data_IF_262178810839
#
_entry.id   IF_262178810839
#
_cell.length_a   1.000
_cell.length_b   1.000
_cell.length_c   1.000
_cell.angle_alpha   90.00
_cell.angle_beta   90.00
_cell.angle_gamma   90.00
#
_symmetry.space_group_name_H-M   'P 1'
#
loop_
_entity.id
_entity.type
_entity.pdbx_description
1 polymer ?
#
# COMPACT_ATOMS: atom_id res chain seq x y z
N UNK A 1 -5.78 15.87 38.46
CA UNK A 1 -6.94 16.73 37.97
C UNK A 1 -6.68 17.73 37.15
N UNK A 2 -7.01 17.58 35.94
CA UNK A 2 -7.16 18.58 34.67
C UNK A 2 -7.97 19.78 35.13
N UNK A 3 -7.55 21.23 35.24
CA UNK A 3 -8.05 22.01 35.40
C UNK A 3 -8.79 22.69 34.05
N UNK A 4 -10.09 22.42 33.83
CA UNK A 4 -10.76 23.08 32.84
C UNK A 4 -10.66 24.36 32.47
N UNK A 5 -10.03 24.31 31.70
CA UNK A 5 -10.15 26.45 31.46
C UNK A 5 -11.18 26.48 30.60
N UNK A 6 -12.15 27.25 31.15
CA UNK A 6 -13.34 28.17 30.69
C UNK A 6 -12.93 28.32 29.39
N UNK A 7 -14.38 28.29 28.90
CA UNK A 7 -14.45 28.55 27.43
C UNK A 7 -14.65 29.80 27.59
N UNK A 8 -13.91 30.80 26.25
CA UNK A 8 -13.87 32.12 26.11
C UNK A 8 -15.53 32.87 26.21
N UNK A 9 -15.96 33.63 26.47
CA UNK A 9 -16.99 34.67 26.65
C UNK A 9 -17.50 34.74 25.19
N UNK A 10 -18.91 34.90 24.88
CA UNK A 10 -19.58 35.40 23.46
C UNK A 10 -18.57 36.86 22.95
N UNK A 11 -18.64 37.69 24.18
CA UNK A 11 -17.88 38.66 23.50
C UNK A 11 -16.31 38.82 23.22
N UNK A 12 -15.57 38.00 23.91
CA UNK A 12 -14.19 37.54 23.48
C UNK A 12 -14.12 37.14 21.90
N UNK A 13 -15.25 35.98 21.50
CA UNK A 13 -15.35 35.07 20.52
C UNK A 13 -15.81 36.67 19.45
N UNK A 14 -16.86 37.07 19.74
CA UNK A 14 -16.87 38.20 19.02
C UNK A 14 -15.86 39.56 18.76
N UNK A 15 -15.20 39.56 19.77
CA UNK A 15 -13.92 40.14 19.63
C UNK A 15 -12.57 39.60 18.79
N UNK A 16 -12.67 38.57 18.52
CA UNK A 16 -11.58 37.61 17.76
C UNK A 16 -12.33 37.36 16.73
N UNK A 17 -13.24 37.52 16.12
CA UNK A 17 -14.33 36.99 14.73
C UNK A 17 -13.74 37.86 13.90
N UNK A 18 -13.15 37.71 12.70
CA UNK A 18 -13.08 38.75 11.36
C UNK A 18 -14.33 39.75 11.27
N UNK A 19 -14.18 40.52 10.82
CA UNK A 19 -15.46 41.35 10.21
C UNK A 19 -15.89 40.75 9.28
N UNK A 20 -15.31 40.13 8.38
CA UNK A 20 -15.65 39.54 7.35
C UNK A 20 -17.11 38.00 7.74
N UNK A 21 -16.51 37.35 8.93
CA UNK A 21 -17.36 36.11 9.34
C UNK A 21 -18.58 37.20 10.16
N UNK A 22 -18.55 37.95 11.17
CA UNK A 22 -19.38 39.10 11.60
C UNK A 22 -20.83 39.23 10.32
N UNK A 23 -19.78 39.66 9.81
CA UNK A 23 -20.52 39.91 8.35
C UNK A 23 -21.17 38.94 7.63
N UNK A 24 -20.69 37.72 7.89
CA UNK A 24 -21.56 36.77 6.84
C UNK A 24 -22.70 36.30 7.94
N UNK A 25 -22.46 36.58 9.36
CA UNK A 25 -23.48 35.81 10.45
C UNK A 25 -24.76 37.21 10.25
N UNK A 26 -23.82 38.17 9.78
CA UNK A 26 -25.63 39.01 9.54
C UNK A 26 -26.04 39.10 8.72
N UNK A 27 -25.90 38.99 7.10
CA UNK A 27 -26.50 38.24 6.21
C UNK A 27 -27.31 37.41 6.51
N UNK A 28 -27.01 36.10 7.45
CA UNK A 28 -27.74 35.09 8.16
C UNK A 28 -28.39 34.86 8.76
N UNK A 29 -28.29 36.60 8.99
CA UNK A 29 -29.60 37.11 9.97
C UNK A 29 -29.39 36.79 11.69
N UNK A 30 -28.01 36.82 11.72
CA UNK A 30 -27.45 36.76 13.19
C UNK A 30 -26.46 37.40 13.60
N UNK A 31 -26.91 38.56 13.52
CA UNK A 31 -26.50 40.30 14.29
C UNK A 31 -25.55 40.02 15.51
N UNK A 32 -24.79 40.97 15.76
CA UNK A 32 -24.06 40.68 17.19
C UNK A 32 -24.61 40.68 18.22
N UNK A 33 -25.70 41.43 18.12
CA UNK A 33 -26.79 41.64 19.69
C UNK A 33 -27.82 40.03 19.54
N UNK A 34 -28.44 39.75 18.35
CA UNK A 34 -28.99 38.15 18.43
C UNK A 34 -27.88 37.37 18.97
N UNK A 35 -26.68 37.29 18.59
CA UNK A 35 -25.74 36.61 18.83
C UNK A 35 -25.20 36.24 20.46
N UNK A 36 -25.74 37.56 21.15
CA UNK A 36 -25.24 38.15 22.92
C UNK A 36 -26.59 37.69 23.12
N UNK A 37 -27.52 37.80 22.56
CA UNK A 37 -29.51 37.27 23.20
C UNK A 37 -29.50 35.79 23.23
N UNK A 38 -28.73 35.22 22.37
CA UNK A 38 -28.63 33.30 22.05
C UNK A 38 -27.20 33.32 23.53
N UNK A 39 -26.58 33.92 23.99
CA UNK A 39 -25.68 33.87 24.62
C UNK A 39 -25.64 33.90 26.24
N UNK A 40 -27.08 34.47 26.13
CA UNK A 40 -27.58 34.22 27.49
C UNK A 40 -27.90 33.48 27.87
N UNK A 41 -28.70 32.15 27.72
CA UNK A 41 -28.81 30.80 27.69
C UNK A 41 -27.80 29.86 27.11
N UNK A 42 -28.45 28.60 28.33
CA UNK A 42 -26.88 27.79 28.20
C UNK A 42 -26.72 27.19 26.98
N UNK A 43 -27.84 26.63 26.27
CA UNK A 43 -27.79 25.57 25.19
C UNK A 43 -27.55 27.45 24.38
N UNK A 44 -27.95 28.34 23.72
CA UNK A 44 -28.08 29.45 23.02
C UNK A 44 -26.30 29.73 23.03
N UNK A 45 -25.26 29.46 24.58
CA UNK A 45 -24.57 29.86 24.24
C UNK A 45 -23.80 29.07 24.03
N UNK A 46 -23.46 28.13 23.42
CA UNK A 46 -22.95 26.99 22.51
C UNK A 46 -23.28 27.02 21.35
N UNK A 47 -24.45 27.69 21.21
CA UNK A 47 -24.64 27.69 19.74
C UNK A 47 -24.04 28.70 18.83
N UNK A 48 -24.13 30.36 19.63
CA UNK A 48 -23.06 31.12 19.39
C UNK A 48 -22.08 30.36 19.16
N UNK A 49 -21.46 30.26 20.32
CA UNK A 49 -19.78 29.76 20.25
C UNK A 49 -19.46 29.13 18.79
N UNK A 50 -20.25 27.97 18.83
CA UNK A 50 -20.06 27.01 17.81
C UNK A 50 -20.18 27.84 16.38
N UNK A 51 -21.24 28.74 16.44
CA UNK A 51 -21.19 29.87 14.90
C UNK A 51 -20.41 30.80 14.98
N UNK A 52 -19.57 31.12 16.08
CA UNK A 52 -18.65 32.37 15.79
C UNK A 52 -17.14 31.16 15.43
N UNK A 53 -16.86 29.95 15.85
CA UNK A 53 -15.73 29.28 15.93
C UNK A 53 -15.79 28.33 14.41
N UNK A 54 -16.82 28.25 14.05
CA UNK A 54 -16.96 26.99 13.13
C UNK A 54 -16.24 27.57 11.67
N UNK A 55 -15.36 28.62 11.24
CA UNK A 55 -15.01 29.40 10.52
C UNK A 55 -13.63 29.41 10.39
N UNK A 56 -12.30 28.69 10.98
CA UNK A 56 -10.43 28.60 11.19
C UNK A 56 -10.59 28.19 9.92
N UNK A 57 -9.62 29.49 8.98
CA UNK A 57 -8.75 29.80 8.30
C UNK A 57 -9.92 30.07 7.20
N UNK A 58 -8.54 31.62 6.40
CA UNK A 58 -9.39 32.00 5.63
C UNK A 58 -8.89 31.21 4.11
N UNK A 59 -9.81 30.52 3.28
CA UNK A 59 -9.27 29.78 2.27
C UNK A 59 -9.02 30.87 1.07
N UNK A 60 -8.08 30.48 0.26
CA UNK A 60 -7.47 31.52 -0.81
C UNK A 60 -8.78 31.91 -1.86
N UNK A 61 -9.00 32.83 -2.35
CA UNK A 61 -10.27 33.30 -3.28
C UNK A 61 -10.01 32.02 -4.40
N UNK A 62 -11.77 31.77 -4.44
CA UNK A 62 -11.75 30.91 -5.76
C UNK A 62 -11.53 31.47 -6.86
N UNK A 63 -10.79 30.07 -7.43
CA UNK A 63 -10.54 30.20 -8.86
C UNK A 63 -11.22 30.73 -9.68
N UNK A 64 -12.84 30.75 -9.26
CA UNK A 64 -13.89 30.76 -10.46
C UNK A 64 -14.75 29.38 -10.67
N UNK A 65 -14.22 28.37 -10.18
CA UNK A 65 -14.81 26.87 -10.15
C UNK A 65 -16.18 26.76 -9.60
N UNK A 66 -16.09 27.95 -8.50
CA UNK A 66 -17.42 27.82 -8.13
C UNK A 66 -18.59 28.64 -8.09
N UNK A 67 -18.39 29.84 -8.27
CA UNK A 67 -19.34 30.97 -9.09
C UNK A 67 -19.69 29.74 -10.31
N UNK A 68 -18.93 29.18 -11.49
CA UNK A 68 -18.83 28.74 -12.65
C UNK A 68 -20.06 27.61 -12.10
N UNK A 69 -19.98 26.63 -11.23
CA UNK A 69 -20.70 25.52 -10.52
C UNK A 69 -22.39 26.11 -10.00
N UNK A 70 -22.01 27.42 -9.50
CA UNK A 70 -23.63 28.09 -9.20
C UNK A 70 -24.56 28.38 -10.91
N UNK A 71 -23.52 29.24 -11.96
CA UNK A 71 -24.01 29.48 -13.00
C UNK A 71 -24.44 28.00 -13.99
N UNK A 72 -23.63 26.83 -13.58
CA UNK A 72 -24.26 25.37 -14.08
C UNK A 72 -25.63 24.65 -13.56
N UNK A 73 -25.98 25.60 -12.61
CA UNK A 73 -27.30 24.71 -12.10
C UNK A 73 -28.09 25.32 -12.90
N UNK A 74 -29.02 24.41 -13.13
CA UNK A 74 -30.90 24.68 -13.71
C UNK A 74 -31.51 25.69 -12.77
N UNK A 75 -32.14 26.34 -13.67
CA UNK A 75 -33.01 27.07 -12.80
C UNK A 75 -33.96 26.15 -11.09
N UNK A 76 -34.75 25.22 -12.00
CA UNK A 76 -35.11 23.82 -10.39
C UNK A 76 -34.06 23.80 -9.73
N UNK A 77 -32.88 23.69 -10.24
CA UNK A 77 -31.71 23.51 -8.80
C UNK A 77 -31.06 24.70 -8.16
N UNK A 78 -31.48 26.26 -8.77
CA UNK A 78 -31.16 27.31 -8.14
C UNK A 78 -32.05 27.77 -7.15
N UNK A 79 -33.71 27.66 -7.90
CA UNK A 79 -34.50 28.20 -6.64
C UNK A 79 -34.90 26.89 -5.72
N UNK A 80 -34.39 25.96 -5.66
CA UNK A 80 -34.29 24.96 -4.79
C UNK A 80 -33.02 25.19 -3.61
N UNK A 81 -32.41 25.57 -4.36
CA UNK A 81 -31.28 25.62 -3.36
C UNK A 81 -31.42 26.95 -2.76
N UNK A 82 -32.19 28.04 -3.16
CA UNK A 82 -31.95 29.21 -2.41
C UNK A 82 -33.23 29.46 -1.02
N UNK A 83 -34.58 28.01 -1.60
CA UNK A 83 -35.55 28.02 -0.86
C UNK A 83 -34.82 27.18 0.62
N UNK A 84 -33.64 26.33 0.29
CA UNK A 84 -33.45 25.68 1.09
C UNK A 84 -31.98 25.87 2.23
N UNK A 85 -31.14 27.34 1.39
CA UNK A 85 -30.27 28.02 1.83
C UNK A 85 -30.85 29.32 2.71
N UNK A 86 -32.16 29.67 2.14
CA UNK A 86 -32.35 30.91 2.96
C UNK A 86 -31.69 32.11 1.90
N UNK A 87 -31.13 31.79 1.08
CA UNK A 87 -30.18 32.76 -0.19
C UNK A 87 -30.70 32.75 -1.33
N UNK A 88 -30.64 34.20 -1.50
CA UNK A 88 -30.53 34.28 -3.22
C UNK A 88 -29.23 33.72 -4.14
N UNK A 89 -29.32 33.38 -5.25
CA UNK A 89 -28.13 33.16 -5.49
C UNK A 89 -26.99 33.73 -5.88
N UNK A 90 -27.60 35.27 -6.34
CA UNK A 90 -26.59 35.95 -6.71
C UNK A 90 -26.02 36.62 -5.02
N UNK A 91 -26.74 36.48 -4.16
CA UNK A 91 -25.93 36.12 -2.30
C UNK A 91 -24.76 35.22 -2.13
N UNK A 92 -25.65 33.96 -3.00
CA UNK A 92 -24.26 32.91 -2.68
C UNK A 92 -23.33 33.10 -3.25
N UNK A 93 -22.92 33.56 -5.06
CA UNK A 93 -21.96 34.51 -5.46
C UNK A 93 -21.19 35.04 -5.23
N UNK A 94 -21.63 36.01 -3.86
CA UNK A 94 -21.25 37.32 -3.43
C UNK A 94 -20.28 36.60 -2.45
N UNK A 95 -21.01 35.48 -1.59
CA UNK A 95 -20.61 34.66 -0.79
C UNK A 95 -18.96 34.03 -1.46
N UNK A 96 -19.52 33.27 -2.60
CA UNK A 96 -18.03 32.74 -2.71
C UNK A 96 -16.91 33.35 -3.67
N UNK A 97 -17.10 34.74 -3.79
CA UNK A 97 -16.25 35.75 -3.72
C UNK A 97 -15.25 35.98 -3.19
N UNK A 98 -15.67 36.02 -1.72
CA UNK A 98 -14.99 35.82 -0.20
C UNK A 98 -14.35 34.66 -0.19
N UNK A 99 -13.55 34.29 0.48
CA UNK A 99 -12.38 33.20 0.54
C UNK A 99 -13.05 32.31 1.67
N UNK A 100 -13.87 32.99 2.69
CA UNK A 100 -14.62 32.19 3.60
C UNK A 100 -16.02 31.69 3.15
N UNK A 101 -16.38 31.96 2.19
CA UNK A 101 -17.82 31.18 1.66
C UNK A 101 -18.09 30.64 0.86
N UNK A 102 -16.79 30.14 0.77
CA UNK A 102 -16.37 28.72 -0.27
C UNK A 102 -16.53 27.42 0.38
N UNK A 103 -15.99 27.33 1.39
CA UNK A 103 -16.02 26.44 2.71
C UNK A 103 -17.58 26.00 3.48
N UNK A 104 -18.14 27.52 2.80
CA UNK A 104 -19.69 27.35 3.68
C UNK A 104 -20.37 26.61 2.72
N UNK A 105 -20.30 26.97 1.13
CA UNK A 105 -21.03 27.01 0.59
C UNK A 105 -20.91 25.51 0.02
N UNK A 106 -19.56 24.77 0.03
CA UNK A 106 -19.54 23.34 -0.35
C UNK A 106 -20.15 22.62 0.46
N UNK A 107 -20.09 22.90 1.89
CA UNK A 107 -21.02 22.31 3.38
C UNK A 107 -22.26 21.97 2.75
N UNK A 108 -22.79 23.33 2.58
CA UNK A 108 -24.52 23.52 2.23
C UNK A 108 -24.72 22.61 1.24
N UNK A 109 -23.87 22.39 0.13
CA UNK A 109 -23.81 21.69 -1.08
C UNK A 109 -24.12 20.39 -0.55
N UNK A 110 -23.03 20.08 0.00
CA UNK A 110 -22.98 19.03 0.90
C UNK A 110 -24.44 18.35 1.50
N UNK A 111 -24.82 19.22 2.25
CA UNK A 111 -25.79 18.92 3.16
C UNK A 111 -27.25 18.77 2.85
N UNK A 112 -27.61 19.44 1.69
CA UNK A 112 -28.68 19.45 1.03
C UNK A 112 -28.48 18.27 -0.84
N UNK A 113 -27.38 18.01 -0.89
CA UNK A 113 -27.28 17.24 -1.83
C UNK A 113 -28.36 16.32 -2.11
N UNK A 114 -29.69 16.12 -1.09
CA UNK A 114 -30.86 15.15 -1.56
C UNK A 114 -31.70 16.31 -2.07
N UNK A 115 -31.88 17.64 -1.85
CA UNK A 115 -32.08 18.77 -2.56
C UNK A 115 -32.42 19.26 -4.18
N UNK A 116 -30.85 18.75 -4.29
CA UNK A 116 -30.48 19.00 -5.98
C UNK A 116 -30.97 17.71 -6.55
N UNK A 117 -31.45 16.93 -6.29
CA UNK A 117 -32.77 15.84 -6.87
C UNK A 117 -32.08 15.42 -8.31
N UNK A 118 -30.73 14.73 -8.32
CA UNK A 118 -30.55 13.80 -9.34
C UNK A 118 -31.13 12.63 -9.60
N UNK A 119 -32.13 12.57 -10.39
CA UNK A 119 -32.85 11.47 -10.21
C UNK A 119 -31.83 10.51 -11.24
N UNK A 120 -31.13 9.62 -10.41
CA UNK A 120 -30.00 8.51 -11.63
C UNK A 120 -29.17 7.96 -10.40
N UNK A 121 -29.48 6.98 -9.63
CA UNK A 121 -28.74 6.42 -8.89
C UNK A 121 -27.28 5.79 -9.65
N UNK A 122 -26.62 6.76 -9.48
CA UNK A 122 -24.90 6.86 -9.94
C UNK A 122 -23.86 6.27 -8.56
N UNK A 123 -22.99 5.54 -8.89
CA UNK A 123 -22.00 4.81 -7.96
C UNK A 123 -21.65 5.95 -7.03
N UNK A 124 -21.97 7.13 -6.88
CA UNK A 124 -22.12 8.53 -6.26
C UNK A 124 -22.65 8.41 -4.92
N UNK A 125 -23.86 7.59 -4.81
CA UNK A 125 -24.22 7.16 -3.12
C UNK A 125 -23.61 6.25 -2.54
N UNK A 126 -23.00 5.06 -3.00
CA UNK A 126 -21.65 4.53 -2.57
C UNK A 126 -20.76 4.95 -2.18
N UNK A 127 -20.26 5.89 -2.92
CA UNK A 127 -18.86 6.65 -2.76
C UNK A 127 -19.40 7.80 -1.31
N UNK A 128 -20.69 8.68 -1.54
CA UNK A 128 -21.15 9.45 -0.61
C UNK A 128 -21.17 8.63 0.97
N UNK A 129 -21.89 7.73 1.33
CA UNK A 129 -21.77 6.58 2.47
C UNK A 129 -20.19 6.05 2.62
N UNK A 130 -19.31 5.89 1.06
CA UNK A 130 -18.34 5.15 1.77
C UNK A 130 -16.95 6.99 2.48
N UNK A 131 -17.46 8.18 1.74
CA UNK A 131 -16.71 8.93 2.45
C UNK A 131 -17.35 9.36 3.84
N UNK A 132 -18.46 9.41 4.06
CA UNK A 132 -19.11 9.49 5.62
C UNK A 132 -18.66 8.56 6.39
N UNK A 133 -18.20 6.90 6.25
CA UNK A 133 -17.66 5.57 6.93
C UNK A 133 -16.23 6.28 6.69
N UNK A 134 -15.32 7.02 5.97
CA UNK A 134 -14.13 7.67 5.86
C UNK A 134 -14.09 8.81 6.76
N UNK A 135 -14.70 9.18 6.92
CA UNK A 135 -14.60 10.95 7.86
C UNK A 135 -15.32 10.59 9.38
N UNK A 136 -16.22 10.03 9.88
CA UNK A 136 -16.79 9.51 10.90
C UNK A 136 -15.59 8.81 11.56
N UNK A 137 -14.28 9.26 12.14
CA UNK A 137 -13.30 8.44 12.99
C UNK A 137 -14.09 7.61 13.95
N UNK A 138 -14.45 6.95 13.66
CA UNK A 138 -14.87 5.66 15.04
C UNK A 138 -12.97 4.99 15.48
N UNK A 139 -12.84 5.16 16.81
CA UNK A 139 -11.37 4.80 16.81
C UNK A 139 -11.39 3.34 16.61
N UNK A 140 -12.19 2.48 16.42
CA UNK A 140 -12.07 1.16 15.78
C UNK A 140 -12.30 0.97 14.58
N UNK A 141 -12.60 2.06 13.71
CA UNK A 141 -13.12 2.06 12.69
C UNK A 141 -12.75 1.52 11.55
N UNK A 142 -13.19 0.75 10.12
CA UNK A 142 -12.92 -0.14 9.33
C UNK A 142 -11.58 -0.35 8.62
N UNK A 143 -11.33 0.92 8.46
CA UNK A 143 -10.16 1.47 8.21
C UNK A 143 -8.70 0.54 8.60
N UNK A 144 -8.74 0.65 9.96
CA UNK A 144 -7.66 -0.39 10.12
C UNK A 144 -7.51 -1.69 9.67
N UNK A 145 -8.45 -2.23 10.04
CA UNK A 145 -8.99 -3.73 9.77
C UNK A 145 -8.24 -3.75 8.17
N UNK A 146 -9.09 -2.91 7.36
CA UNK A 146 -8.95 -2.84 5.76
C UNK A 146 -7.57 -2.59 5.30
N UNK A 147 -6.76 -1.84 6.56
CA UNK A 147 -5.19 -1.59 5.94
C UNK A 147 -4.27 -2.88 6.50
N UNK A 148 -4.75 -3.37 7.78
CA UNK A 148 -4.15 -4.78 8.05
C UNK A 148 -4.14 -5.59 7.44
N UNK A 149 -5.71 -5.95 7.14
CA UNK A 149 -5.97 -7.11 5.94
C UNK A 149 -5.26 -6.99 4.52
N UNK A 150 -5.48 -5.99 4.10
CA UNK A 150 -4.72 -5.59 3.01
C UNK A 150 -3.16 -6.17 2.84
N UNK A 151 -2.45 -5.62 4.18
CA UNK A 151 -1.19 -5.93 4.03
C UNK A 151 -0.84 -7.57 4.29
N UNK A 152 -1.69 -7.87 4.71
CA UNK A 152 -1.67 -9.57 5.22
C UNK A 152 -1.63 -10.49 4.10
N UNK A 153 -2.86 -10.37 3.18
CA UNK A 153 -3.37 -10.38 2.16
C UNK A 153 -1.97 -10.39 1.02
N UNK A 154 -1.38 -9.04 0.88
CA UNK A 154 -0.30 -8.88 0.04
C UNK A 154 0.93 -9.75 0.78
N UNK A 155 1.69 -10.09 2.21
CA UNK A 155 2.43 -10.91 2.19
C UNK A 155 2.13 -12.65 2.05
N UNK A 156 0.73 -13.27 2.13
CA UNK A 156 -0.13 -14.06 2.29
C UNK A 156 0.47 -14.53 0.66
N UNK A 157 0.11 -13.56 -0.65
CA UNK A 157 0.41 -13.84 -1.61
C UNK A 157 1.81 -13.78 -1.90
N UNK A 158 2.82 -12.99 -1.14
CA UNK A 158 4.32 -12.88 -1.56
C UNK A 158 4.35 -14.32 -1.64
N UNK A 159 4.18 -14.97 -0.23
CA UNK A 159 4.47 -16.28 -0.16
C UNK A 159 4.04 -17.77 -0.84
N UNK A 160 2.74 -17.48 -1.30
CA UNK A 160 2.14 -18.57 -2.35
C UNK A 160 2.82 -17.86 -3.42
N UNK A 161 3.52 -16.65 -4.14
CA UNK A 161 4.22 -16.81 -5.45
C UNK A 161 5.29 -17.23 -5.31
N UNK A 162 6.30 -17.27 -3.90
CA UNK A 162 7.65 -17.87 -3.27
C UNK A 162 7.32 -19.71 -3.52
N UNK A 163 6.14 -19.95 -3.13
CA UNK A 163 6.05 -21.17 -3.23
C UNK A 163 6.02 -21.67 -4.68
N UNK A 164 5.17 -21.22 -5.45
CA UNK A 164 4.63 -21.62 -6.91
C UNK A 164 5.91 -21.36 -7.53
N UNK A 165 6.77 -20.67 -7.32
CA UNK A 165 8.28 -20.16 -8.21
C UNK A 165 9.31 -21.54 -7.66
N UNK A 166 9.15 -21.87 -6.33
CA UNK A 166 10.10 -22.74 -6.15
C UNK A 166 10.14 -24.65 -6.63
N UNK A 167 8.32 -24.51 -6.43
CA UNK A 167 7.55 -25.81 -7.13
C UNK A 167 7.85 -25.65 -8.70
N UNK A 168 7.40 -24.50 -9.63
CA UNK A 168 7.56 -24.53 -10.83
C UNK A 168 8.98 -24.49 -11.14
N UNK A 169 9.83 -24.07 -10.33
CA UNK A 169 11.62 -24.37 -10.98
C UNK A 169 11.55 -25.74 -10.83
N UNK A 170 11.01 -26.72 -10.31
CA UNK A 170 11.76 -27.90 -11.06
C UNK A 170 11.34 -28.54 -11.93
N UNK A 171 9.77 -27.85 -12.58
CA UNK A 171 9.14 -28.15 -14.00
C UNK A 171 10.20 -27.21 -15.12
N UNK A 172 10.16 -26.43 -14.95
CA UNK A 172 10.07 -25.51 -15.93
C UNK A 172 11.30 -24.33 -16.09
N UNK A 173 12.21 -25.01 -14.72
CA UNK A 173 13.96 -24.37 -14.24
C UNK A 173 13.17 -22.65 -14.57
N UNK A 174 14.74 -22.06 -15.10
CA UNK A 174 14.72 -20.48 -14.59
C UNK A 174 13.01 -19.71 -15.20
N UNK A 175 13.06 -20.48 -16.34
CA UNK A 175 11.13 -19.79 -16.40
C UNK A 175 10.50 -19.40 -15.91
N UNK A 176 10.14 -20.28 -14.20
CA UNK A 176 9.64 -20.15 -13.06
C UNK A 176 9.95 -18.59 -12.09
N UNK A 177 10.81 -17.95 -12.36
CA UNK A 177 11.06 -16.68 -11.95
C UNK A 177 9.81 -16.01 -12.72
N UNK A 178 9.83 -16.15 -14.26
CA UNK A 178 9.33 -14.83 -14.59
C UNK A 178 7.50 -15.44 -14.55
N UNK A 179 7.41 -16.35 -14.26
CA UNK A 179 5.91 -16.67 -13.98
C UNK A 179 5.36 -15.91 -12.37
N UNK A 180 6.64 -16.20 -11.95
CA UNK A 180 6.48 -15.66 -9.73
C UNK A 180 6.81 -14.59 -9.80
N UNK A 181 7.34 -13.49 -10.81
CA UNK A 181 7.54 -12.03 -11.10
C UNK A 181 5.80 -11.53 -11.48
N UNK A 182 5.69 -11.92 -12.53
CA UNK A 182 4.54 -11.54 -13.66
C UNK A 182 2.77 -12.18 -12.85
N UNK A 183 2.85 -12.79 -11.61
CA UNK A 183 2.12 -13.19 -10.77
C UNK A 183 2.25 -12.47 -9.33
N UNK A 184 3.19 -12.05 -9.04
CA UNK A 184 3.44 -11.24 -8.00
C UNK A 184 3.40 -9.60 -8.48
N UNK A 185 4.06 -8.79 -9.49
CA UNK A 185 3.60 -7.34 -9.88
C UNK A 185 1.78 -7.35 -10.44
N UNK A 186 0.91 -8.69 -10.66
CA UNK A 186 -0.47 -8.41 -11.16
C UNK A 186 -0.64 -8.28 -9.58
N UNK A 187 -0.51 -8.83 -8.36
CA UNK A 187 -1.09 -8.97 -7.29
C UNK A 187 -1.02 -7.92 -6.66
N UNK A 188 0.66 -7.18 -6.82
CA UNK A 188 0.92 -5.70 -6.15
C UNK A 188 0.00 -5.00 -6.93
N UNK A 189 0.09 -4.57 -7.88
CA UNK A 189 -0.84 -3.98 -9.07
C UNK A 189 -2.03 -4.08 -8.38
N UNK A 190 -3.22 -4.94 -8.24
CA UNK A 190 -4.02 -4.69 -7.69
C UNK A 190 -3.90 -4.58 -5.99
N UNK A 191 -3.27 -4.57 -4.95
CA UNK A 191 -2.92 -4.21 -3.67
C UNK A 191 -2.78 -3.06 -3.66
N UNK A 192 -2.03 -2.23 -4.87
CA UNK A 192 -1.73 -0.73 -4.81
C UNK A 192 -3.33 0.01 -5.31
N UNK A 193 -4.04 -0.71 -6.11
CA UNK A 193 -5.10 0.22 -6.45
C UNK A 193 -6.14 -0.02 -4.94
N UNK A 194 -5.90 -1.18 -4.01
CA UNK A 194 -6.69 -1.01 -2.91
C UNK A 194 -6.29 -0.54 -1.57
N UNK A 195 -5.11 -0.16 -1.70
CA UNK A 195 -4.27 -0.09 -0.20
C UNK A 195 -4.44 1.51 -0.60
N UNK A 196 -5.17 2.35 -0.53
CA UNK A 196 -4.39 3.94 -0.89
C UNK A 196 -3.59 4.52 -0.68
N UNK A 197 -2.97 5.27 -0.75
CA UNK A 197 -1.74 5.88 -0.50
C UNK A 197 -1.56 6.10 0.99
N UNK A 198 -1.09 5.35 2.02
CA UNK A 198 -1.20 6.42 3.67
C UNK A 198 0.66 6.57 3.11
N UNK A 199 0.75 7.49 4.20
CA UNK A 199 2.65 8.26 4.10
C UNK A 199 3.51 7.11 4.48
N UNK A 200 4.14 6.93 3.46
CA UNK A 200 5.12 5.37 3.94
C UNK A 200 5.21 4.31 3.33
N UNK A 201 3.75 3.73 3.07
CA UNK A 201 3.30 2.85 1.81
C UNK A 201 4.32 2.39 0.92
N UNK A 202 4.67 4.16 0.23
CA UNK A 202 5.43 3.73 -0.84
C UNK A 202 7.18 3.12 -0.46
N UNK A 203 7.84 3.34 0.25
CA UNK A 203 9.39 2.86 1.12
C UNK A 203 9.06 1.65 1.26
N UNK A 204 7.61 0.92 2.32
CA UNK A 204 6.96 -0.51 2.13
C UNK A 204 7.25 -2.00 1.49
N UNK A 205 6.21 -1.23 0.23
CA UNK A 205 5.76 -1.32 -0.99
C UNK A 205 7.20 -2.04 -2.19
N UNK A 206 8.37 -0.43 -1.99
CA UNK A 206 9.37 -1.37 -2.54
C UNK A 206 10.28 -1.82 -1.71
N UNK A 207 10.58 -1.92 -0.65
CA UNK A 207 11.20 -3.05 0.05
C UNK A 207 10.08 -4.24 -0.42
N UNK A 208 9.07 -4.61 0.32
CA UNK A 208 8.70 -5.68 -0.34
C UNK A 208 9.04 -6.57 -1.82
N UNK A 209 8.75 -5.75 -2.82
CA UNK A 209 8.76 -5.74 -4.22
C UNK A 209 10.72 -6.43 -4.47
N UNK A 210 11.32 -5.60 -3.68
CA UNK A 210 13.05 -5.73 -3.86
C UNK A 210 13.23 -6.87 -3.60
N UNK A 211 12.88 -7.02 -2.03
CA UNK A 211 13.01 -8.59 -1.28
C UNK A 211 12.12 -9.81 -1.91
N UNK A 212 11.75 -9.14 -2.90
CA UNK A 212 10.84 -10.45 -2.91
C UNK A 212 11.62 -11.02 -4.42
N UNK A 213 11.70 -9.90 -5.56
CA UNK A 213 12.63 -10.14 -6.55
C UNK A 213 13.59 -10.76 -6.00
N UNK A 214 14.47 -10.63 -5.27
CA UNK A 214 15.77 -11.50 -4.40
C UNK A 214 15.48 -12.16 -4.04
N UNK A 215 14.27 -12.53 -3.26
CA UNK A 215 14.19 -14.34 -3.06
C UNK A 215 13.71 -15.21 -4.59
N UNK A 216 13.08 -14.52 -4.70
CA UNK A 216 12.43 -15.07 -6.43
C UNK A 216 13.52 -15.62 -7.52
N UNK A 217 14.67 -14.46 -7.49
CA UNK A 217 16.23 -15.09 -8.20
C UNK A 217 17.08 -16.09 -7.85
N UNK A 218 17.05 -15.84 -6.45
CA UNK A 218 17.68 -16.94 -5.73
C UNK A 218 17.21 -18.57 -5.76
N UNK A 219 16.18 -18.30 -5.47
CA UNK A 219 15.11 -19.84 -5.58
C UNK A 219 16.12 -20.36 -6.12
N UNK A 220 15.76 -20.49 -7.66
CA UNK A 220 16.51 -21.20 -8.80
C UNK A 220 17.76 -21.99 -8.12
N UNK A 221 19.09 -20.84 -8.49
CA UNK A 221 20.01 -21.02 -7.85
C UNK A 221 20.29 -22.42 -6.33
N UNK A 222 19.44 -21.98 -5.78
CA UNK A 222 19.16 -22.70 -4.29
C UNK A 222 18.44 -23.96 -4.31
N UNK A 223 16.98 -24.36 -5.11
CA UNK A 223 16.36 -25.28 -5.44
C UNK A 223 17.01 -26.71 -5.24
N UNK A 224 18.06 -26.65 -6.50
CA UNK A 224 18.70 -27.64 -6.45
C UNK A 224 19.85 -28.55 -5.21
N UNK A 225 20.49 -27.51 -4.57
CA UNK A 225 21.21 -27.58 -3.42
C UNK A 225 20.10 -27.99 -2.11
N UNK A 226 19.37 -27.55 -2.39
CA UNK A 226 18.36 -27.91 -0.85
C UNK A 226 17.59 -29.31 -1.52
N UNK A 227 17.09 -29.40 -2.85
CA UNK A 227 16.87 -30.86 -3.37
C UNK A 227 17.79 -31.97 -2.87
N UNK A 228 19.16 -31.63 -3.32
CA UNK A 228 19.87 -32.86 -3.18
C UNK A 228 20.33 -32.96 -1.98
N UNK A 229 20.25 -32.10 -0.96
CA UNK A 229 20.47 -31.95 0.54
C UNK A 229 19.29 -32.85 1.16
N UNK A 230 18.36 -32.87 0.55
CA UNK A 230 16.31 -33.40 1.32
C UNK A 230 16.87 -34.89 0.81
N UNK A 231 16.92 -35.03 -0.59
CA UNK A 231 16.87 -36.25 -1.09
C UNK A 231 17.96 -36.69 -1.84
N UNK A 232 19.51 -36.12 -2.15
CA UNK A 232 20.30 -36.62 -2.77
C UNK A 232 20.74 -37.75 -1.93
N UNK A 233 21.20 -39.00 -3.08
CA UNK A 233 22.28 -39.89 -2.43
C UNK A 233 23.71 -39.61 -2.87
N UNK A 234 24.66 -39.95 -1.61
CA UNK A 234 25.79 -39.72 -1.50
C UNK A 234 26.63 -40.46 -1.88
N UNK A 235 27.36 -40.92 -2.89
CA UNK A 235 28.11 -41.78 -3.64
C UNK A 235 29.79 -41.29 -4.05
N UNK A 236 30.52 -42.04 -4.20
CA UNK A 236 31.62 -42.06 -5.11
C UNK A 236 31.45 -42.01 -6.20
N UNK A 237 31.99 -41.11 -7.50
CA UNK A 237 31.71 -41.09 -8.78
C UNK A 237 33.23 -41.05 -9.00
N UNK A 238 33.56 -41.87 -10.34
CA UNK A 238 34.71 -41.19 -11.18
C UNK A 238 34.59 -40.56 -11.69
N UNK A 239 35.15 -39.38 -12.26
CA UNK A 239 35.36 -38.40 -12.78
C UNK A 239 35.67 -38.80 -14.28
N UNK A 240 34.97 -38.18 -15.49
CA UNK A 240 34.84 -39.05 -17.19
C UNK A 240 35.41 -37.89 -17.62
N UNK A 241 35.81 -38.40 -19.16
CA UNK A 241 36.23 -36.49 -19.84
C UNK A 241 35.04 -35.89 -20.02
N UNK A 242 35.18 -34.77 -20.18
CA UNK A 242 34.18 -33.33 -19.64
C UNK A 242 33.47 -33.47 -21.11
N UNK A 243 32.37 -32.80 -20.80
CA UNK A 243 31.44 -32.42 -21.96
C UNK A 243 32.03 -30.94 -22.40
N UNK A 244 32.05 -30.48 -23.75
CA UNK A 244 32.17 -29.34 -24.27
C UNK A 244 30.96 -29.00 -24.49
N UNK A 245 30.46 -28.01 -24.96
CA UNK A 245 29.11 -27.35 -24.93
C UNK A 245 28.95 -25.76 -25.50
N UNK A 246 28.43 -25.50 -26.34
CA UNK A 246 28.57 -24.19 -27.08
C UNK A 246 27.31 -23.42 -26.13
N UNK A 247 27.70 -22.28 -25.50
CA UNK A 247 26.66 -21.51 -24.43
C UNK A 247 26.95 -19.97 -24.94
N UNK A 248 26.15 -18.90 -25.40
CA UNK A 248 26.25 -18.22 -25.37
C UNK A 248 27.62 -17.32 -26.21
N UNK A 249 27.85 -17.53 -27.52
CA UNK A 249 29.09 -17.88 -28.07
C UNK A 249 30.07 -18.44 -27.47
N UNK A 250 30.76 -19.28 -27.12
CA UNK A 250 31.63 -19.18 -25.86
C UNK A 250 31.52 -21.31 -26.01
N UNK A 251 32.71 -21.92 -25.78
CA UNK A 251 32.81 -23.40 -25.73
C UNK A 251 33.07 -23.23 -23.88
N UNK A 252 31.93 -24.00 -23.87
CA UNK A 252 31.49 -23.96 -22.03
C UNK A 252 31.87 -25.63 -22.10
N UNK A 253 33.22 -25.92 -20.87
CA UNK A 253 33.42 -27.11 -20.66
C UNK A 253 32.51 -27.05 -19.47
N UNK A 254 31.77 -28.99 -19.11
CA UNK A 254 31.45 -29.16 -18.43
C UNK A 254 31.69 -30.74 -17.60
N UNK A 255 32.39 -30.48 -16.55
CA UNK A 255 32.51 -31.97 -15.79
C UNK A 255 31.46 -33.21 -16.21
N UNK A 256 31.62 -34.41 -16.11
CA UNK A 256 31.02 -35.70 -15.94
C UNK A 256 31.27 -36.67 -15.24
N UNK A 257 30.44 -37.44 -14.25
CA UNK A 257 31.02 -37.93 -13.63
C UNK A 257 30.42 -39.77 -14.04
N UNK A 258 31.11 -40.38 -13.48
CA UNK A 258 30.36 -42.09 -13.84
C UNK A 258 29.51 -42.63 -13.03
N UNK A 259 28.52 -42.76 -12.13
CA UNK A 259 27.88 -43.00 -11.02
C UNK A 259 27.72 -44.80 -10.93
N UNK A 260 27.64 -45.21 -9.86
CA UNK A 260 27.81 -46.30 -9.27
C UNK A 260 26.87 -47.15 -9.85
N UNK A 261 25.95 -46.78 -10.47
CA UNK A 261 25.33 -47.54 -11.30
C UNK A 261 25.39 -47.77 -12.73
N UNK A 262 26.86 -47.43 -12.37
CA UNK A 262 27.76 -47.26 -14.32
C UNK A 262 27.07 -45.85 -14.68
N UNK A 263 25.92 -45.46 -15.02
CA UNK A 263 25.46 -44.28 -15.71
C UNK A 263 26.23 -43.06 -15.73
N UNK A 264 26.69 -42.15 -16.69
CA UNK A 264 27.56 -41.10 -16.91
C UNK A 264 26.55 -39.37 -17.11
N UNK A 265 26.61 -39.15 -16.09
CA UNK A 265 26.22 -38.02 -16.19
C UNK A 265 27.12 -36.65 -15.88
N UNK A 266 25.92 -35.19 -16.00
CA UNK A 266 26.27 -34.19 -16.18
C UNK A 266 26.77 -33.35 -15.03
N UNK A 267 27.81 -32.93 -14.37
CA UNK A 267 27.78 -31.81 -13.36
C UNK A 267 27.11 -30.93 -13.84
N UNK A 268 26.43 -29.97 -13.08
CA UNK A 268 25.49 -28.66 -12.87
C UNK A 268 27.16 -27.42 -12.81
N UNK A 269 27.30 -27.71 -11.40
CA UNK A 269 28.98 -27.06 -11.14
C UNK A 269 30.28 -27.24 -12.31
N UNK A 270 30.68 -26.44 -12.57
CA UNK A 270 31.86 -26.24 -13.87
C UNK A 270 33.12 -26.43 -12.43
N UNK A 271 33.77 -27.42 -12.36
CA UNK A 271 35.16 -27.37 -11.88
C UNK A 271 35.97 -26.98 -12.59
N UNK A 272 37.00 -26.38 -12.70
CA UNK A 272 38.09 -25.59 -13.61
C UNK A 272 38.95 -26.94 -13.27
N UNK A 273 38.76 -27.70 -12.15
CA UNK A 273 40.24 -28.90 -12.18
C UNK A 273 39.71 -30.22 -13.10
N UNK A 274 38.39 -30.31 -13.49
CA UNK A 274 37.93 -32.10 -14.20
C UNK A 274 38.81 -32.24 -15.09
N UNK A 275 39.45 -30.91 -16.04
CA UNK A 275 40.47 -31.86 -16.69
C UNK A 275 41.52 -32.75 -16.54
N UNK A 276 42.16 -32.46 -15.26
CA UNK A 276 43.41 -32.88 -14.42
C UNK A 276 42.92 -33.98 -13.73
N UNK A 277 41.16 -34.15 -13.41
CA UNK A 277 40.89 -35.22 -12.53
C UNK A 277 40.53 -36.25 -13.28
N UNK A 278 40.24 -36.39 -14.29
CA UNK A 278 39.78 -37.66 -15.33
C UNK A 278 40.94 -38.91 -14.61
N UNK A 279 39.66 -40.19 -14.51
CA UNK A 279 39.95 -41.25 -13.47
C UNK A 279 39.92 -41.12 -12.34
N UNK A 280 39.83 -40.25 -11.56
CA UNK A 280 39.75 -40.13 -10.43
C UNK A 280 38.63 -40.49 -9.59
N UNK A 281 38.57 -40.65 -8.58
CA UNK A 281 37.21 -40.92 -7.70
C UNK A 281 37.41 -39.69 -6.65
N UNK A 282 36.07 -39.31 -7.10
CA UNK A 282 35.02 -37.66 -6.22
C UNK A 282 34.25 -38.36 -5.54
N UNK A 283 33.29 -38.10 -4.06
CA UNK A 283 32.48 -37.65 -3.55
C UNK A 283 31.65 -36.68 -4.03
N UNK A 284 30.52 -37.10 -4.59
CA UNK A 284 29.43 -36.61 -5.09
C UNK A 284 27.82 -36.92 -4.70
N UNK A 285 26.80 -35.90 -4.73
CA UNK A 285 25.52 -36.20 -3.89
C UNK A 285 24.90 -36.18 -5.82
N UNK A 286 24.23 -37.54 -5.51
CA UNK A 286 23.20 -37.19 -7.00
C UNK A 286 21.98 -37.61 -6.56
N UNK A 287 20.88 -37.13 -7.54
CA UNK A 287 19.83 -37.53 -7.58
C UNK A 287 18.99 -39.05 -7.83
N UNK A 288 18.73 -39.97 -6.93
CA UNK A 288 18.27 -41.45 -8.29
C UNK A 288 17.31 -41.19 -8.88
N UNK A 289 16.29 -39.91 -9.14
CA UNK A 289 15.06 -39.94 -9.76
C UNK A 289 15.83 -39.39 -11.33
N UNK A 290 17.08 -38.51 -10.95
CA UNK A 290 17.68 -37.66 -12.46
C UNK A 290 17.10 -37.06 -12.83
N UNK A 291 16.08 -36.05 -11.88
CA UNK A 291 15.63 -34.61 -12.21
C UNK A 291 16.78 -33.88 -12.44
N UNK A 292 17.88 -33.90 -11.28
CA UNK A 292 18.99 -32.74 -10.98
C UNK A 292 20.46 -33.84 -11.44
N UNK A 293 21.62 -33.05 -11.88
CA UNK A 293 22.51 -33.27 -12.36
C UNK A 293 23.83 -33.74 -10.69
N UNK A 294 24.80 -34.73 -10.79
CA UNK A 294 25.73 -34.79 -9.79
C UNK A 294 26.08 -33.38 -9.28
N UNK A 295 26.32 -33.32 -8.28
CA UNK A 295 27.16 -32.30 -7.08
C UNK A 295 27.99 -33.13 -6.75
N UNK A 296 29.78 -32.31 -6.88
CA UNK A 296 30.42 -32.77 -6.05
C UNK A 296 30.38 -32.26 -4.81
N UNK A 297 30.97 -32.82 -3.71
CA UNK A 297 31.27 -33.02 -2.40
C UNK A 297 30.27 -34.02 -1.56
N UNK A 298 29.83 -33.33 -0.02
CA UNK A 298 29.18 -34.01 0.85
C UNK A 298 27.88 -33.67 0.88
N UNK A 299 26.76 -34.25 1.11
CA UNK A 299 25.67 -33.54 1.61
C UNK A 299 25.38 -32.41 2.69
N UNK A 300 26.29 -32.81 3.26
CA UNK A 300 26.46 -31.59 4.73
C UNK A 300 27.46 -30.37 4.16
N UNK A 301 28.29 -30.84 3.16
CA UNK A 301 29.29 -29.48 2.73
C UNK A 301 28.39 -28.19 1.98
N UNK A 302 27.12 -28.47 1.98
CA UNK A 302 26.07 -27.32 2.32
C UNK A 302 26.14 -26.21 2.78
N UNK A 303 27.66 -25.91 3.46
CA UNK A 303 27.46 -24.60 4.29
C UNK A 303 26.91 -23.04 3.77
N UNK A 304 26.06 -22.67 4.51
CA UNK A 304 25.28 -21.49 4.24
C UNK A 304 26.43 -20.31 3.41
N UNK A 305 26.73 -20.60 2.85
CA UNK A 305 27.90 -19.36 1.70
C UNK A 305 26.84 -18.07 1.94
N UNK A 306 27.64 -16.89 1.95
CA UNK A 306 26.89 -15.07 1.71
C UNK A 306 26.01 -15.07 0.57
N UNK A 307 25.63 -16.08 -0.06
CA UNK A 307 24.26 -15.91 -1.01
C UNK A 307 22.69 -16.39 0.02
N UNK A 308 23.57 -17.31 0.88
CA UNK A 308 22.61 -17.49 1.99
C UNK A 308 22.09 -16.67 3.10
N UNK A 309 23.20 -15.96 3.17
CA UNK A 309 22.72 -14.53 4.43
C UNK A 309 21.68 -13.57 3.66
N UNK A 310 22.03 -13.23 1.71
CA UNK A 310 21.58 -12.34 1.70
C UNK A 310 19.76 -12.76 1.17
N UNK A 311 19.51 -14.57 0.93
CA UNK A 311 18.56 -14.60 1.26
C UNK A 311 17.46 -14.51 2.35
N UNK A 312 18.30 -15.41 3.68
CA UNK A 312 17.48 -14.78 4.69
C UNK A 312 17.77 -13.33 5.06
N UNK A 313 18.18 -12.22 4.67
CA UNK A 313 18.22 -11.04 4.88
C UNK A 313 16.58 -10.44 4.42
N UNK A 314 17.00 -10.92 3.34
CA UNK A 314 15.72 -10.61 2.39
C UNK A 314 14.52 -10.75 2.70
N UNK A 315 14.27 -12.53 3.36
CA UNK A 315 12.73 -12.79 3.85
C UNK A 315 12.74 -12.14 5.33
N UNK A 316 13.60 -11.86 6.00
CA UNK A 316 13.72 -11.05 7.19
C UNK A 316 13.42 -9.72 6.69
N UNK A 317 13.57 -9.17 5.85
CA UNK A 317 12.53 -7.96 5.15
C UNK A 317 11.53 -7.72 4.85
N UNK A 318 11.13 -9.04 3.56
CA UNK A 318 9.77 -9.17 3.42
C UNK A 318 8.88 -9.11 4.16
N UNK A 319 9.66 -10.17 5.73
CA UNK A 319 8.44 -10.24 6.71
C UNK A 319 8.22 -8.86 7.43
N UNK A 320 8.82 -8.11 7.44
CA UNK A 320 9.03 -6.89 8.47
C UNK A 320 8.37 -5.52 8.18
N UNK A 321 8.57 -5.60 6.65
CA UNK A 321 8.04 -4.62 5.92
C UNK A 321 6.62 -4.75 5.75
N UNK A 322 5.67 -5.56 6.29
CA UNK A 322 3.91 -5.84 6.35
C UNK A 322 3.66 -5.12 8.31
N UNK A 323 5.15 -5.41 9.02
CA UNK A 323 4.77 -5.42 10.40
C UNK A 323 5.22 -3.67 10.89
N UNK A 324 6.03 -3.62 10.11
CA UNK A 324 6.59 -1.90 9.82
C UNK A 324 5.57 -0.77 9.53
N UNK A 325 4.79 -1.35 8.29
CA UNK A 325 3.86 -0.07 7.69
C UNK A 325 2.58 -0.36 8.98
N UNK A 326 2.02 -1.46 9.51
CA UNK A 326 1.11 -1.42 10.54
C UNK A 326 1.56 -0.90 11.47
N UNK A 327 2.92 -0.79 12.30
CA UNK A 327 2.65 0.04 13.48
C UNK A 327 3.69 1.17 12.97
N UNK A 328 3.96 2.06 11.80
CA UNK A 328 3.64 3.17 11.79
C UNK A 328 2.12 3.95 11.04
N UNK A 329 1.36 2.84 10.88
CA UNK A 329 -0.18 3.61 10.57
C UNK A 329 -0.52 3.92 12.29
N UNK A 330 -0.32 2.96 13.40
CA UNK A 330 -0.96 2.75 14.42
C UNK A 330 -0.22 3.80 14.68
N UNK A 331 1.09 4.50 15.23
CA UNK A 331 1.43 5.76 15.79
C UNK A 331 1.00 7.35 15.59
N UNK A 332 0.97 6.83 14.61
CA UNK A 332 -0.07 8.50 13.67
C UNK A 332 -1.37 8.72 14.95
N UNK A 333 -1.84 7.70 14.68
CA UNK A 333 -3.26 7.62 14.96
C UNK A 333 -2.86 8.43 16.89
N UNK A 334 -1.97 8.19 17.88
CA UNK A 334 -1.59 9.15 18.80
C UNK A 334 -1.05 9.85 18.35
N UNK A 335 -0.71 11.03 17.82
CA UNK A 335 -0.63 12.09 17.75
C UNK A 335 -1.20 13.52 17.64
N UNK A 336 -2.07 12.85 16.89
CA UNK A 336 -3.57 13.53 16.65
C UNK A 336 -4.53 14.06 17.74
N UNK A 337 -4.62 13.27 18.69
CA UNK A 337 -5.08 13.39 20.28
C UNK A 337 -4.46 14.26 21.17
#
# INVERSE_FOLDING_TARGET
MRKKTPLPSIDELLASTSEVHLKMLEMGGYSADKLREMGASRDGAQHARNMLTMFPEEEAPDDGTTAALLDSLSEENRERLAAATGFSIDKLRTLCETGYGMSYLRRLLVEHTDVLGAPGQSPRRREAKRIRYLTEGHPDGPGARAIVSGWLITLATALVGLVLCAVLTVWIGALAIIVALLYFAIVLSWANRKIRSSPGSGAARAMLLISFVVIAAMVPFRTQDWYLAARGVQAQATVVAPMTTWSHGHKVQYCKVRLPNGSVQRTESNDSTCTTAIGTTATVVYDPSGWYGPRFGTSSGNNVDISGGVAVAALVALLAAPVWAIAAARRRKTHTK
#
